data_IF_864179411479
#
_entry.id   IF_864179411479
#
_cell.length_a   1.000
_cell.length_b   1.000
_cell.length_c   1.000
_cell.angle_alpha   90.00
_cell.angle_beta   90.00
_cell.angle_gamma   90.00
#
_symmetry.space_group_name_H-M   'P 1'
#
loop_
_entity.id
_entity.type
_entity.pdbx_description
1 polymer ?
#
# COMPACT_ATOMS: atom_id res chain seq x y z
N UNK A 1 -20.04 29.13 9.89
CA UNK A 1 -18.88 29.15 10.12
C UNK A 1 -18.14 27.57 10.35
N UNK A 2 -19.19 26.82 11.13
CA UNK A 2 -18.89 25.32 11.71
C UNK A 2 -18.23 24.17 10.19
N UNK A 3 -19.64 24.21 9.16
CA UNK A 3 -18.93 23.91 8.19
C UNK A 3 -17.90 23.53 7.42
N UNK A 4 -17.61 25.35 7.45
CA UNK A 4 -16.13 25.44 7.03
C UNK A 4 -14.71 25.06 7.87
N UNK A 5 -15.28 25.08 9.17
CA UNK A 5 -13.95 24.50 10.16
C UNK A 5 -14.33 23.22 9.83
N UNK A 6 -15.19 22.28 9.86
CA UNK A 6 -15.50 20.86 9.47
C UNK A 6 -14.70 20.20 8.11
N UNK A 7 -14.76 20.86 7.20
CA UNK A 7 -14.37 21.14 6.28
C UNK A 7 -12.81 21.50 5.73
N UNK A 8 -12.14 22.52 6.67
CA UNK A 8 -10.88 22.78 7.13
C UNK A 8 -10.17 21.37 7.71
N UNK A 9 -11.05 21.22 8.93
CA UNK A 9 -10.62 19.63 9.75
C UNK A 9 -10.74 18.81 9.08
N UNK A 10 -11.48 18.43 8.32
CA UNK A 10 -11.45 17.18 7.07
C UNK A 10 -9.87 17.65 6.06
N UNK A 11 -10.04 18.80 5.98
CA UNK A 11 -8.90 19.06 5.08
C UNK A 11 -7.13 19.12 5.80
N UNK A 12 -6.99 19.00 6.37
CA UNK A 12 -5.85 19.37 7.86
C UNK A 12 -6.12 17.90 8.04
N UNK A 13 -6.96 17.23 8.12
CA UNK A 13 -6.95 15.51 8.53
C UNK A 13 -6.49 14.94 6.79
N UNK A 14 -6.99 15.49 6.20
CA UNK A 14 -6.22 14.89 4.58
C UNK A 14 -4.87 15.60 4.82
N UNK A 15 -4.27 16.27 5.61
CA UNK A 15 -3.09 16.82 5.41
C UNK A 15 -2.27 15.54 5.64
N UNK A 16 -1.67 14.84 4.81
CA UNK A 16 -0.83 13.82 4.64
C UNK A 16 -0.05 13.37 6.05
N UNK A 17 -0.37 12.34 6.42
CA UNK A 17 0.28 12.03 8.11
C UNK A 17 1.93 12.16 7.83
N UNK A 18 2.60 13.29 8.49
CA UNK A 18 3.54 13.70 7.36
C UNK A 18 4.73 12.54 7.75
N UNK A 19 5.82 12.99 7.27
CA UNK A 19 7.12 12.28 6.92
C UNK A 19 7.62 11.99 8.82
N UNK A 20 6.86 12.57 9.73
CA UNK A 20 7.34 12.94 11.30
C UNK A 20 6.72 11.58 12.02
N UNK A 21 5.87 10.95 11.78
CA UNK A 21 5.09 9.59 12.16
C UNK A 21 6.86 8.41 11.73
N UNK A 22 6.83 8.52 10.87
CA UNK A 22 8.25 7.88 10.32
C UNK A 22 9.35 8.06 11.28
N UNK A 23 9.48 9.34 11.46
CA UNK A 23 10.59 9.84 11.63
C UNK A 23 10.45 9.59 13.77
N UNK A 24 9.18 9.12 14.13
CA UNK A 24 9.28 8.87 15.50
C UNK A 24 9.08 7.38 15.75
N UNK A 25 8.95 6.73 15.02
CA UNK A 25 9.02 5.03 15.23
C UNK A 25 10.73 4.69 14.77
N UNK A 26 11.40 5.46 14.35
CA UNK A 26 12.44 5.18 14.29
C UNK A 26 13.34 5.12 15.70
N UNK A 27 12.43 5.78 16.60
CA UNK A 27 13.83 6.05 17.93
C UNK A 27 12.93 5.10 18.96
N UNK A 28 11.91 4.16 18.61
CA UNK A 28 10.92 2.80 19.93
C UNK A 28 11.47 1.71 19.23
N UNK A 29 12.34 0.99 19.44
CA UNK A 29 12.61 -0.25 18.99
C UNK A 29 12.26 -1.37 19.75
N UNK A 30 11.11 -1.63 20.03
CA UNK A 30 10.04 -2.98 21.06
C UNK A 30 9.02 -2.71 20.09
N UNK A 31 9.09 -4.16 19.56
CA UNK A 31 8.60 -5.25 19.21
C UNK A 31 6.61 -4.44 19.06
N UNK A 32 5.87 -3.87 18.16
CA UNK A 32 4.98 -3.57 17.76
C UNK A 32 4.39 -4.11 16.85
N UNK A 33 3.38 -4.98 16.61
CA UNK A 33 2.32 -5.41 15.84
C UNK A 33 1.85 -4.30 15.00
N UNK A 34 1.88 -4.23 13.43
CA UNK A 34 1.31 -3.10 12.97
C UNK A 34 0.10 -2.52 13.61
N UNK A 35 0.02 -1.46 14.13
CA UNK A 35 -1.07 -1.20 15.01
C UNK A 35 -2.06 -0.17 14.05
N UNK A 36 -2.99 -0.71 14.53
CA UNK A 36 -3.83 -0.89 13.48
C UNK A 36 -4.01 1.04 13.20
N UNK A 37 -4.18 1.82 12.50
CA UNK A 37 -3.75 2.77 12.48
C UNK A 37 -4.74 3.85 13.34
N UNK A 38 -3.87 4.80 14.30
CA UNK A 38 -4.85 5.29 15.12
C UNK A 38 -5.60 6.47 14.22
N UNK A 39 -5.61 6.65 13.39
CA UNK A 39 -6.49 7.43 12.56
C UNK A 39 -8.17 6.83 12.51
N UNK A 40 -8.10 5.81 12.29
CA UNK A 40 -8.98 4.92 12.08
C UNK A 40 -9.80 4.88 13.49
N UNK A 41 -9.10 5.24 14.14
CA UNK A 41 -10.20 5.63 15.92
C UNK A 41 -10.35 6.97 16.10
N UNK A 42 -10.01 8.02 15.23
CA UNK A 42 -10.34 9.89 15.08
C UNK A 42 -11.76 9.39 14.13
N UNK A 43 -11.47 8.88 12.82
CA UNK A 43 -12.67 8.88 11.86
C UNK A 43 -13.68 8.33 12.35
N UNK A 44 -14.26 6.92 13.07
CA UNK A 44 -15.44 6.49 14.25
C UNK A 44 -15.97 7.76 14.47
N UNK A 45 -15.42 8.28 15.80
CA UNK A 45 -15.65 9.35 16.69
C UNK A 45 -16.66 10.79 15.98
N UNK A 46 -15.31 11.45 14.49
CA UNK A 46 -16.21 12.20 13.92
C UNK A 46 -17.17 11.65 12.89
N UNK A 47 -17.68 10.27 12.64
CA UNK A 47 -19.04 10.48 12.12
C UNK A 47 -19.85 10.24 12.88
N UNK A 48 -19.54 9.86 14.23
CA UNK A 48 -20.48 9.61 15.50
C UNK A 48 -21.11 11.19 15.69
N UNK A 49 -19.75 12.24 15.70
CA UNK A 49 -20.54 13.60 16.12
C UNK A 49 -21.13 14.27 14.92
N UNK A 50 -20.66 14.15 13.59
CA UNK A 50 -21.43 14.62 12.61
C UNK A 50 -22.90 14.10 12.52
N UNK A 51 -23.22 12.59 12.69
CA UNK A 51 -24.53 11.91 13.38
C UNK A 51 -25.21 12.62 13.97
N UNK A 52 -24.63 12.78 15.22
CA UNK A 52 -25.51 14.09 16.41
C UNK A 52 -25.98 15.07 16.16
N UNK A 53 -25.61 16.10 14.62
CA UNK A 53 -25.30 17.46 14.69
C UNK A 53 -26.33 17.36 13.35
N UNK A 54 -26.49 17.04 12.21
CA UNK A 54 -26.91 16.79 10.38
C UNK A 54 -27.50 15.97 9.97
N UNK A 55 -28.60 15.32 10.73
CA UNK A 55 -29.70 14.15 10.12
C UNK A 55 -28.37 12.82 9.69
N UNK A 56 -30.16 11.79 9.11
CA UNK A 56 -29.00 10.55 8.90
C UNK A 56 -28.82 10.93 7.59
N UNK A 57 -28.83 11.77 6.44
CA UNK A 57 -28.25 11.73 4.91
C UNK A 57 -26.61 12.23 5.04
N UNK A 58 -26.47 13.12 5.92
CA UNK A 58 -25.06 14.08 6.05
C UNK A 58 -24.24 12.73 6.69
N UNK A 59 -24.96 11.90 7.49
CA UNK A 59 -24.37 10.63 8.12
C UNK A 59 -24.07 9.31 7.31
N UNK A 60 -24.31 9.34 5.91
CA UNK A 60 -24.56 8.34 5.42
C UNK A 60 -23.48 8.72 4.11
N UNK A 61 -23.55 10.10 3.85
CA UNK A 61 -22.31 10.63 2.88
C UNK A 61 -20.79 10.78 3.63
N UNK A 62 -21.02 11.05 4.82
CA UNK A 62 -19.92 11.47 5.55
C UNK A 62 -19.11 9.72 6.02
N UNK A 63 -19.85 8.73 6.36
CA UNK A 63 -19.77 7.19 6.35
C UNK A 63 -19.08 6.81 5.09
N UNK A 64 -19.92 7.09 3.89
CA UNK A 64 -19.47 6.27 2.27
C UNK A 64 -18.11 7.12 2.05
N UNK A 65 -17.85 8.70 2.12
CA UNK A 65 -16.09 9.10 2.11
C UNK A 65 -15.39 9.03 2.73
N UNK A 66 -16.20 8.85 4.32
CA UNK A 66 -14.84 8.31 5.37
C UNK A 66 -14.56 6.50 4.62
N UNK A 67 -15.20 5.68 4.48
CA UNK A 67 -14.88 4.35 3.37
C UNK A 67 -14.06 4.40 2.32
N UNK A 68 -14.63 5.18 1.61
CA UNK A 68 -13.32 5.16 0.16
C UNK A 68 -12.04 5.83 0.81
N UNK A 69 -12.16 7.16 1.29
CA UNK A 69 -10.66 7.52 2.23
C UNK A 69 -9.58 6.29 2.89
N UNK A 70 -11.02 5.28 4.15
CA UNK A 70 -10.22 4.23 4.37
C UNK A 70 -9.62 3.05 3.69
N UNK A 71 -10.34 2.53 2.62
CA UNK A 71 -10.05 1.73 1.83
C UNK A 71 -8.89 2.49 0.64
N UNK A 72 -8.92 3.74 0.30
CA UNK A 72 -7.49 3.66 -0.34
C UNK A 72 -6.91 4.02 0.29
N UNK A 73 -6.73 4.58 1.23
CA UNK A 73 -5.23 4.55 2.24
C UNK A 73 -5.10 3.32 2.38
N UNK A 74 -5.98 2.24 3.12
CA UNK A 74 -5.22 0.54 3.30
C UNK A 74 -5.26 0.60 1.76
N UNK A 75 -5.32 0.30 0.79
CA UNK A 75 -4.57 0.40 -0.47
C UNK A 75 -3.37 0.65 -0.72
N UNK A 76 -3.07 2.06 -0.38
CA UNK A 76 -1.80 2.62 -0.56
C UNK A 76 -0.71 2.42 0.07
N UNK A 77 -1.40 2.13 1.56
CA UNK A 77 -0.15 1.38 2.48
C UNK A 77 -0.16 0.10 2.02
N UNK A 78 -0.89 -0.94 1.55
CA UNK A 78 -0.47 -2.05 0.95
C UNK A 78 0.45 -2.60 -0.33
N UNK A 79 0.16 -1.08 -1.30
CA UNK A 79 1.15 -0.76 -2.26
C UNK A 79 2.91 -0.77 -1.42
N UNK A 80 2.48 0.74 -0.80
CA UNK A 80 4.16 0.99 0.14
C UNK A 80 4.97 -0.22 0.67
N UNK A 81 4.00 -1.10 1.46
CA UNK A 81 4.56 -2.45 2.04
C UNK A 81 5.11 -3.21 0.78
N UNK A 82 4.34 -3.79 -0.38
CA UNK A 82 4.87 -4.35 -1.34
C UNK A 82 6.36 -3.77 -1.69
N UNK A 83 6.11 -2.47 -2.13
CA UNK A 83 7.45 -2.18 -2.34
C UNK A 83 8.91 -1.29 -1.82
N UNK A 84 8.36 -1.69 -0.56
CA UNK A 84 9.38 -1.69 0.55
C UNK A 84 10.05 -3.26 0.45
N UNK A 85 8.45 -4.43 0.42
CA UNK A 85 9.39 -6.14 0.29
C UNK A 85 10.01 -6.42 -0.62
N UNK A 86 9.55 -5.83 -2.56
CA UNK A 86 10.30 -5.96 -3.53
C UNK A 86 12.09 -5.14 -3.20
N UNK A 87 11.97 -3.91 -2.65
CA UNK A 87 13.70 -2.83 -2.20
C UNK A 87 14.48 -4.41 -1.72
N UNK A 88 13.21 -5.01 -0.02
CA UNK A 88 14.25 -5.99 0.60
C UNK A 88 15.01 -7.14 -0.05
N UNK A 89 13.87 -7.41 -1.29
CA UNK A 89 14.31 -9.18 -1.70
C UNK A 89 15.19 -8.96 -3.23
N UNK A 90 15.21 -7.67 -3.62
CA UNK A 90 16.44 -7.17 -5.08
C UNK A 90 17.81 -7.12 -4.03
N UNK A 91 17.75 -6.77 -2.61
CA UNK A 91 18.78 -6.53 -1.58
C UNK A 91 18.94 -7.94 -1.19
N UNK A 92 18.58 -8.73 -0.93
CA UNK A 92 18.73 -9.80 -0.37
C UNK A 92 19.29 -10.89 -1.55
N UNK A 93 18.69 -11.17 -2.72
CA UNK A 93 19.24 -11.47 -4.13
C UNK A 93 20.73 -11.34 -4.68
N UNK A 94 20.61 -9.47 -4.27
CA UNK A 94 22.16 -9.08 -4.77
C UNK A 94 23.10 -9.63 -3.79
N UNK A 95 23.05 -9.74 -2.36
CA UNK A 95 23.73 -10.71 -1.40
C UNK A 95 23.96 -12.19 -1.87
N UNK A 96 22.78 -12.72 -1.87
CA UNK A 96 23.25 -13.96 -2.00
C UNK A 96 23.51 -14.61 -3.42
N UNK A 97 23.65 -13.83 -4.55
CA UNK A 97 24.10 -14.14 -5.83
C UNK A 97 25.99 -13.44 -5.31
N UNK A 98 26.30 -12.54 -4.68
CA UNK A 98 27.36 -12.19 -4.19
C UNK A 98 28.22 -13.38 -3.66
N UNK A 99 27.13 -13.72 -2.90
CA UNK A 99 28.16 -14.55 -1.60
C UNK A 99 28.30 -16.32 -2.41
N UNK A 100 27.13 -16.55 -3.79
CA UNK A 100 27.69 -18.03 -4.27
C UNK A 100 28.26 -17.64 -5.29
N UNK A 101 28.64 -16.47 -5.79
CA UNK A 101 29.94 -16.40 -7.08
C UNK A 101 31.27 -16.55 -6.24
N UNK A 102 31.15 -16.56 -4.96
CA UNK A 102 32.38 -16.51 -4.41
C UNK A 102 32.77 -17.94 -3.62
N UNK A 103 31.26 -18.83 -4.20
CA UNK A 103 31.53 -20.64 -4.07
C UNK A 103 30.62 -20.75 -2.75
N UNK A 104 30.00 -20.02 -1.77
CA UNK A 104 29.02 -20.32 -0.77
C UNK A 104 27.93 -21.08 -1.30
N UNK A 105 27.83 -21.77 -0.12
CA UNK A 105 26.37 -22.88 0.09
C UNK A 105 25.04 -22.02 -0.05
N UNK A 106 24.02 -22.46 -0.78
CA UNK A 106 22.62 -21.58 -0.98
C UNK A 106 22.55 -21.31 1.21
N UNK A 107 22.81 -22.25 2.06
CA UNK A 107 22.38 -21.88 3.17
C UNK A 107 22.79 -20.61 4.11
N UNK A 108 24.37 -20.58 3.43
CA UNK A 108 25.32 -19.72 3.93
C UNK A 108 24.77 -18.24 3.00
N UNK A 109 24.61 -17.72 1.85
CA UNK A 109 24.26 -17.61 0.99
C UNK A 109 23.06 -16.55 1.70
N UNK A 110 21.81 -17.24 2.10
CA UNK A 110 20.36 -17.12 2.66
C UNK A 110 21.09 -16.37 3.88
N UNK A 111 21.58 -17.21 5.11
CA UNK A 111 22.04 -16.63 5.92
C UNK A 111 22.99 -15.61 6.66
N UNK A 112 23.59 -14.80 5.42
CA UNK A 112 24.60 -13.53 5.11
C UNK A 112 23.27 -12.81 4.63
N UNK A 113 22.63 -12.84 3.59
CA UNK A 113 21.60 -12.03 3.19
C UNK A 113 20.52 -12.01 4.15
N UNK A 114 20.00 -12.46 5.29
CA UNK A 114 19.15 -12.40 6.01
C UNK A 114 19.83 -11.37 7.37
N UNK A 115 21.14 -11.79 7.62
CA UNK A 115 22.07 -11.25 8.46
C UNK A 115 22.26 -9.63 8.02
N UNK A 116 22.53 -9.43 6.75
CA UNK A 116 22.94 -8.14 6.64
C UNK A 116 21.56 -7.01 6.19
N UNK A 117 20.25 -8.09 5.61
CA UNK A 117 18.87 -7.25 5.73
C UNK A 117 18.67 -6.51 7.53
N UNK A 118 18.88 -7.83 8.24
CA UNK A 118 18.42 -7.46 9.58
C UNK A 118 19.40 -6.08 10.32
N UNK A 119 20.50 -6.15 9.82
CA UNK A 119 21.40 -4.81 10.29
C UNK A 119 20.99 -3.52 9.48
N UNK A 120 20.26 -3.67 8.23
CA UNK A 120 19.73 -2.67 7.47
C UNK A 120 18.00 -2.05 8.32
N UNK A 121 17.70 -3.25 8.46
CA UNK A 121 15.94 -2.75 8.59
C UNK A 121 15.92 -4.43 9.76
N UNK A 122 15.56 -4.25 10.76
CA UNK A 122 15.06 -5.65 11.54
C UNK A 122 14.64 -5.73 11.63
N UNK A 123 12.75 -5.35 11.56
CA UNK A 123 11.77 -5.47 10.81
C UNK A 123 11.71 -6.08 9.49
N UNK A 124 12.56 -5.91 8.75
CA UNK A 124 12.08 -6.96 7.01
C UNK A 124 11.91 -8.35 7.67
N UNK A 125 10.31 -8.68 7.00
CA UNK A 125 9.79 -10.05 6.50
C UNK A 125 10.96 -10.51 5.64
N UNK A 126 11.73 -9.97 5.11
CA UNK A 126 12.13 -10.97 3.96
C UNK A 126 13.46 -11.67 4.89
N UNK A 127 13.79 -10.31 5.43
CA UNK A 127 15.41 -11.24 6.57
C UNK A 127 14.27 -12.20 7.66
N UNK A 128 13.25 -11.88 8.12
CA UNK A 128 13.29 -13.32 8.94
C UNK A 128 12.67 -14.81 8.13
N UNK A 129 12.26 -14.42 6.78
CA UNK A 129 12.00 -15.57 5.80
C UNK A 129 13.21 -16.38 5.15
N UNK A 130 13.80 -15.68 5.18
CA UNK A 130 15.39 -16.52 5.02
C UNK A 130 16.47 -17.13 5.99
N UNK A 131 16.64 -15.90 7.49
CA UNK A 131 16.81 -16.80 8.30
C UNK A 131 16.25 -18.08 8.55
N UNK A 132 15.03 -18.60 8.48
CA UNK A 132 14.31 -19.55 8.57
C UNK A 132 14.81 -20.45 7.71
N UNK A 133 14.89 -19.93 6.25
CA UNK A 133 15.39 -20.58 4.93
C UNK A 133 16.72 -21.15 5.17
N UNK A 134 17.70 -20.45 5.54
CA UNK A 134 18.85 -20.68 5.66
C UNK A 134 19.14 -22.03 6.92
N UNK A 135 17.96 -21.52 8.25
CA UNK A 135 17.90 -23.16 9.20
C UNK A 135 17.76 -24.29 8.41
N UNK A 136 16.51 -23.94 7.63
CA UNK A 136 15.75 -24.99 7.23
C UNK A 136 16.99 -25.72 5.95
N UNK A 137 17.75 -24.98 5.33
CA UNK A 137 18.56 -25.27 4.05
C UNK A 137 19.96 -26.50 5.48
N UNK A 138 20.18 -25.40 6.38
CA UNK A 138 21.79 -25.89 7.41
C UNK A 138 21.07 -27.37 7.81
N UNK A 139 19.77 -27.92 8.29
CA UNK A 139 19.36 -29.05 8.53
C UNK A 139 19.21 -30.49 7.52
N UNK A 140 19.49 -29.69 6.55
CA UNK A 140 19.27 -30.85 5.19
C UNK A 140 17.42 -31.04 4.93
N UNK A 141 17.47 -29.86 5.09
CA UNK A 141 15.71 -29.83 4.61
C UNK A 141 15.14 -29.22 3.29
N UNK A 142 14.67 -30.20 3.10
CA UNK A 142 13.96 -29.86 1.42
C UNK A 142 13.12 -28.82 1.40
N UNK A 143 13.73 -27.67 1.15
CA UNK A 143 12.60 -26.24 0.67
C UNK A 143 11.28 -26.45 -0.02
N UNK A 144 10.50 -27.00 0.37
CA UNK A 144 8.87 -27.26 -0.49
C UNK A 144 8.41 -25.82 -0.50
N UNK A 145 7.75 -25.77 -1.36
CA UNK A 145 7.14 -24.73 -2.23
C UNK A 145 6.20 -24.29 -1.61
N UNK A 146 5.50 -25.30 -0.89
CA UNK A 146 4.15 -25.30 0.08
C UNK A 146 4.45 -25.15 1.61
N UNK A 147 5.68 -24.86 1.69
CA UNK A 147 6.43 -24.47 3.23
C UNK A 147 6.44 -22.76 3.24
N UNK A 148 6.85 -22.65 1.86
CA UNK A 148 6.68 -20.98 1.73
C UNK A 148 5.42 -20.61 1.53
N UNK A 149 4.26 -20.95 1.13
CA UNK A 149 2.81 -20.45 0.73
C UNK A 149 2.39 -20.15 2.49
N UNK A 150 2.47 -20.89 3.93
CA UNK A 150 2.12 -20.92 4.58
C UNK A 150 2.69 -19.66 5.45
N UNK A 151 4.02 -19.35 5.63
CA UNK A 151 4.63 -18.52 6.45
C UNK A 151 4.43 -16.71 5.75
N UNK A 152 4.36 -16.55 4.17
CA UNK A 152 3.99 -15.69 3.60
C UNK A 152 2.27 -15.29 2.99
N UNK A 153 1.36 -14.45 4.15
CA UNK A 153 0.42 -14.24 3.85
C UNK A 153 0.44 -12.56 2.97
N UNK A 154 1.62 -12.71 2.37
CA UNK A 154 2.01 -11.07 2.13
C UNK A 154 2.26 -10.50 0.37
N UNK A 155 2.87 -9.35 0.53
CA UNK A 155 2.72 -9.14 -1.57
C UNK A 155 4.00 -9.47 -1.98
N UNK A 156 4.47 -10.34 -0.88
CA UNK A 156 6.07 -10.89 -1.93
C UNK A 156 5.84 -12.16 -2.00
N UNK A 157 4.19 -13.01 -1.72
CA UNK A 157 4.34 -14.90 -1.98
C UNK A 157 4.60 -14.71 -3.53
N UNK A 158 4.38 -14.52 -4.70
CA UNK A 158 4.85 -14.63 -5.89
C UNK A 158 6.28 -14.61 -6.22
N UNK A 159 6.75 -13.80 -5.56
CA UNK A 159 8.47 -14.26 -6.06
C UNK A 159 8.80 -15.08 -4.84
N UNK A 160 8.46 -15.35 -3.92
CA UNK A 160 8.82 -16.37 -2.91
C UNK A 160 8.62 -17.58 -3.40
N UNK A 161 7.54 -17.90 -4.20
CA UNK A 161 6.74 -19.11 -4.92
C UNK A 161 7.78 -19.53 -6.09
N UNK A 162 8.14 -18.45 -6.72
CA UNK A 162 9.17 -18.67 -7.53
C UNK A 162 10.77 -18.57 -7.31
N UNK A 163 11.48 -18.22 -5.83
CA UNK A 163 12.13 -18.54 -5.62
C UNK A 163 12.29 -20.41 -5.26
N UNK A 164 11.51 -20.41 -4.60
CA UNK A 164 11.32 -22.03 -4.12
C UNK A 164 11.42 -23.29 -5.51
N UNK A 165 10.53 -22.63 -6.56
CA UNK A 165 10.36 -23.24 -7.96
C UNK A 165 11.68 -23.38 -8.49
N UNK A 166 12.52 -21.98 -8.39
CA UNK A 166 13.91 -22.41 -9.28
C UNK A 166 15.12 -22.97 -8.38
N UNK A 167 14.94 -22.92 -6.74
CA UNK A 167 15.15 -23.86 -5.81
C UNK A 167 15.22 -25.49 -6.03
N UNK A 168 13.49 -25.85 -6.52
CA UNK A 168 13.64 -27.24 -6.65
C UNK A 168 13.81 -27.70 -8.20
N UNK A 169 14.01 -27.04 -9.09
CA UNK A 169 14.14 -27.06 -10.45
C UNK A 169 16.10 -27.36 -9.81
N UNK A 170 16.75 -26.63 -9.61
CA UNK A 170 18.32 -26.76 -9.13
C UNK A 170 18.56 -28.05 -8.45
N UNK A 171 17.86 -28.26 -8.11
CA UNK A 171 18.02 -29.48 -7.00
C UNK A 171 17.27 -31.03 -7.87
N UNK A 172 16.38 -30.82 -8.65
CA UNK A 172 16.03 -32.31 -9.80
C UNK A 172 17.05 -32.13 -11.00
N UNK A 173 17.41 -30.84 -10.81
CA UNK A 173 18.48 -30.73 -12.53
C UNK A 173 19.30 -30.41 -12.78
N UNK A 174 20.40 -30.64 -11.36
CA UNK A 174 21.42 -29.72 -11.15
C UNK A 174 21.86 -28.65 -11.58
N UNK A 175 20.56 -27.58 -12.19
CA UNK A 175 21.32 -26.48 -12.38
C UNK A 175 21.83 -25.49 -11.52
N UNK A 176 22.72 -24.68 -12.26
CA UNK A 176 23.44 -23.50 -11.05
C UNK A 176 22.27 -22.23 -10.54
N UNK A 177 21.86 -22.44 -9.05
CA UNK A 177 21.09 -22.07 -8.63
C UNK A 177 21.44 -20.28 -8.73
N UNK A 178 23.21 -19.94 -9.00
CA UNK A 178 22.96 -18.08 -9.03
C UNK A 178 22.39 -18.45 -10.81
N UNK A 179 22.52 -18.57 -11.52
CA UNK A 179 21.62 -17.99 -12.65
C UNK A 179 20.32 -18.34 -12.96
N UNK A 180 19.69 -18.90 -11.86
CA UNK A 180 18.00 -18.85 -11.47
C UNK A 180 17.66 -17.74 -10.50
N UNK A 181 19.17 -17.58 -9.63
CA UNK A 181 18.51 -16.20 -8.65
C UNK A 181 18.55 -14.83 -9.95
N UNK A 182 19.87 -14.43 -10.20
CA UNK A 182 19.76 -13.82 -11.20
C UNK A 182 18.72 -13.47 -12.27
N UNK A 183 18.78 -14.58 -12.85
CA UNK A 183 16.91 -14.21 -13.67
C UNK A 183 15.88 -14.01 -13.13
N UNK A 184 15.65 -14.45 -12.07
CA UNK A 184 14.89 -13.36 -10.80
C UNK A 184 14.68 -12.57 -11.00
N UNK A 185 16.14 -12.06 -10.03
CA UNK A 185 16.39 -11.18 -10.18
C UNK A 185 16.26 -9.50 -11.17
N UNK A 186 16.80 -10.38 -12.51
CA UNK A 186 16.70 -9.22 -13.50
C UNK A 186 14.96 -8.70 -13.79
N UNK A 187 14.06 -10.35 -13.79
CA UNK A 187 12.68 -10.15 -14.67
C UNK A 187 11.90 -8.97 -13.03
N UNK A 188 12.34 -9.26 -11.47
CA UNK A 188 12.17 -8.18 -10.77
C UNK A 188 12.56 -6.31 -11.31
N UNK A 189 13.57 -6.32 -11.41
CA UNK A 189 14.01 -4.76 -11.95
C UNK A 189 13.52 -4.51 -13.45
N UNK A 190 13.64 -5.37 -14.22
CA UNK A 190 12.40 -5.01 -15.32
C UNK A 190 10.90 -4.74 -15.09
N UNK A 191 10.32 -5.44 -13.69
CA UNK A 191 9.00 -5.35 -13.64
C UNK A 191 8.98 -4.00 -12.60
N UNK A 192 10.10 -3.77 -12.31
CA UNK A 192 9.84 -2.28 -11.45
C UNK A 192 10.46 -1.02 -12.03
N UNK A 193 11.15 -1.16 -13.27
CA UNK A 193 11.60 -0.34 -14.03
C UNK A 193 9.89 -0.15 -15.35
N UNK A 194 9.03 -1.28 -15.56
CA UNK A 194 8.04 -1.04 -16.42
C UNK A 194 6.64 -0.38 -14.85
N UNK A 195 6.67 -1.33 -14.47
CA UNK A 195 5.95 0.13 -13.47
C UNK A 195 6.47 1.27 -13.19
N UNK A 196 7.99 1.72 -13.31
CA UNK A 196 7.82 3.62 -12.45
C UNK A 196 8.05 4.21 -14.54
N UNK A 197 7.77 3.15 -15.73
CA UNK A 197 7.66 4.01 -17.06
C UNK A 197 6.43 4.09 -16.36
N UNK A 198 4.72 3.20 -16.40
CA UNK A 198 3.55 3.37 -16.93
C UNK A 198 2.87 4.36 -15.90
N UNK A 199 3.70 4.23 -14.89
CA UNK A 199 3.81 5.83 -13.93
C UNK A 199 3.68 6.89 -14.19
N UNK A 200 5.29 7.22 -14.55
CA UNK A 200 5.33 8.41 -15.24
C UNK A 200 5.12 9.02 -16.18
N UNK A 201 4.33 7.71 -17.34
CA UNK A 201 3.61 8.38 -18.39
C UNK A 201 1.92 8.15 -18.26
N UNK A 202 1.76 7.91 -16.96
CA UNK A 202 0.33 8.38 -16.39
C UNK A 202 0.84 9.58 -15.52
N UNK A 203 1.48 10.64 -15.25
CA UNK A 203 1.34 11.49 -14.54
C UNK A 203 0.66 12.84 -15.55
N UNK A 204 0.60 12.75 -16.65
CA UNK A 204 0.01 13.89 -17.74
C UNK A 204 -1.87 13.40 -17.47
N UNK A 205 -2.52 12.48 -17.58
CA UNK A 205 -3.58 11.95 -17.24
C UNK A 205 -3.89 12.54 -16.05
N UNK A 206 -3.26 12.06 -14.92
CA UNK A 206 -3.61 11.73 -13.17
C UNK A 206 -3.57 13.51 -13.04
N UNK A 207 -2.95 14.07 -13.39
CA UNK A 207 -2.93 15.68 -13.42
C UNK A 207 -4.38 16.64 -13.41
N UNK A 208 -4.55 16.55 -14.65
CA UNK A 208 -6.08 16.65 -15.02
C UNK A 208 -6.93 15.99 -14.92
N UNK A 209 -7.09 14.54 -14.11
CA UNK A 209 -8.37 14.49 -13.97
C UNK A 209 -8.17 14.45 -12.08
N UNK A 210 -7.10 14.77 -11.62
CA UNK A 210 -7.29 15.43 -10.12
C UNK A 210 -7.67 16.80 -10.53
N UNK A 211 -7.10 17.68 -11.49
CA UNK A 211 -8.29 19.04 -11.45
C UNK A 211 -9.63 18.96 -11.52
N UNK A 212 -9.96 18.11 -12.52
CA UNK A 212 -11.58 17.86 -12.78
C UNK A 212 -12.37 16.95 -11.54
N UNK A 213 -11.38 16.67 -11.09
CA UNK A 213 -12.42 15.97 -9.56
C UNK A 213 -12.47 17.16 -8.67
N UNK A 214 -11.30 18.32 -8.53
CA UNK A 214 -11.55 18.97 -7.74
C UNK A 214 -12.47 20.49 -8.04
N UNK A 215 -13.27 20.38 -9.58
CA UNK A 215 -14.41 21.11 -10.25
C UNK A 215 -15.36 21.07 -9.11
N UNK A 216 -15.73 20.28 -8.80
CA UNK A 216 -17.21 20.20 -7.80
C UNK A 216 -16.64 21.19 -6.31
N UNK A 217 -15.92 20.92 -5.84
CA UNK A 217 -15.61 21.61 -4.69
C UNK A 217 -15.30 23.18 -4.75
N UNK A 218 -15.03 23.75 -5.56
CA UNK A 218 -14.38 25.06 -6.39
C UNK A 218 -15.99 25.47 -6.80
N UNK A 219 -17.12 24.52 -7.87
CA UNK A 219 -18.72 25.15 -7.09
C UNK A 219 -19.18 25.36 -6.62
N UNK A 220 -19.06 24.52 -5.44
CA UNK A 220 -19.55 24.63 -3.90
C UNK A 220 -18.65 25.87 -3.28
N UNK A 221 -17.61 25.90 -3.52
CA UNK A 221 -16.77 27.59 -3.24
C UNK A 221 -18.11 28.71 -3.71
N UNK A 222 -17.71 28.75 -5.23
CA UNK A 222 -17.91 30.01 -5.85
C UNK A 222 -19.77 30.31 -5.79
N UNK A 223 -20.35 29.23 -5.83
CA UNK A 223 -22.17 28.79 -4.77
C UNK A 223 -22.35 29.55 -3.57
N UNK A 224 -21.39 28.93 -2.76
CA UNK A 224 -21.29 29.62 -1.10
C UNK A 224 -20.68 31.80 -1.55
N UNK A 225 -19.89 31.61 -2.31
CA UNK A 225 -19.53 33.25 -2.20
C UNK A 225 -20.65 34.48 -2.86
N UNK A 226 -21.61 33.38 -3.72
CA UNK A 226 -22.60 34.54 -4.59
C UNK A 226 -24.07 34.48 -3.51
N UNK A 227 -23.81 33.67 -2.91
CA UNK A 227 -25.12 33.90 -1.45
C UNK A 227 -26.26 32.76 -1.94
N UNK A 228 -25.89 31.77 -2.64
CA UNK A 228 -27.00 30.84 -2.83
C UNK A 228 -26.94 29.93 -1.89
N UNK A 229 -26.20 30.01 -0.52
CA UNK A 229 -26.27 28.90 0.46
C UNK A 229 -26.70 27.56 0.18
N UNK A 230 -25.67 26.98 -0.77
CA UNK A 230 -25.37 25.42 -0.80
C UNK A 230 -25.41 24.26 0.02
N UNK A 231 -24.84 25.10 1.10
CA UNK A 231 -24.75 23.73 2.38
C UNK A 231 -25.93 23.92 3.05
N UNK A 232 -26.54 25.56 3.45
CA UNK A 232 -27.97 25.05 3.59
C UNK A 232 -28.80 24.10 2.93
N UNK A 233 -28.73 24.08 2.13
CA UNK A 233 -29.76 23.21 1.11
C UNK A 233 -29.44 21.74 1.21
N UNK A 234 -28.24 21.96 0.95
CA UNK A 234 -27.20 20.16 1.21
C UNK A 234 -27.66 19.76 2.86
N UNK A 235 -27.62 20.50 3.77
CA UNK A 235 -27.89 19.96 5.28
C UNK A 235 -29.28 19.96 5.71
N UNK A 236 -30.28 20.97 4.58
CA UNK A 236 -31.58 20.90 5.43
C UNK A 236 -32.59 19.86 5.37
N UNK A 237 -32.18 18.92 4.33
CA UNK A 237 -33.30 17.59 4.09
C UNK A 237 -34.00 18.07 3.20
N UNK A 238 -34.56 16.42 2.65
CA UNK A 238 -35.51 16.75 1.32
C UNK A 238 -34.48 16.50 0.37
N UNK A 239 -34.41 16.84 -1.21
CA UNK A 239 -34.32 17.09 -2.00
C UNK A 239 -32.66 17.07 -1.99
N UNK A 240 -32.38 18.24 -1.12
CA UNK A 240 -30.98 18.10 -0.56
C UNK A 240 -30.30 17.51 -0.39
N UNK A 241 -30.21 16.70 0.47
CA UNK A 241 -29.64 15.30 0.86
C UNK A 241 -29.93 14.28 -0.07
N UNK A 242 -31.13 13.89 -0.65
CA UNK A 242 -30.82 13.22 -1.58
C UNK A 242 -29.89 13.53 -3.04
N UNK A 243 -29.73 14.60 -3.12
CA UNK A 243 -28.68 15.20 -4.36
C UNK A 243 -27.36 14.99 -3.55
N UNK A 244 -27.23 14.70 -2.48
CA UNK A 244 -25.73 14.56 -1.61
C UNK A 244 -25.45 13.45 -1.59
N UNK A 245 -26.18 12.23 -1.35
CA UNK A 245 -26.14 11.11 -1.08
C UNK A 245 -25.43 10.81 -3.06
N UNK A 246 -26.52 11.08 -3.84
CA UNK A 246 -26.15 10.96 -5.01
C UNK A 246 -24.78 11.18 -5.62
N UNK A 247 -24.32 12.44 -5.61
CA UNK A 247 -23.29 13.27 -5.49
C UNK A 247 -21.83 12.61 -5.08
N UNK A 248 -21.93 12.45 -4.03
CA UNK A 248 -21.12 11.49 -2.92
C UNK A 248 -20.93 10.02 -3.99
N UNK A 249 -21.65 9.33 -3.75
CA UNK A 249 -22.11 7.67 -4.85
C UNK A 249 -21.35 8.15 -5.98
N UNK A 250 -21.33 9.07 -6.48
CA UNK A 250 -20.93 9.32 -8.59
C UNK A 250 -19.50 9.48 -8.07
N UNK A 251 -18.98 9.71 -6.96
CA UNK A 251 -17.42 10.76 -6.52
C UNK A 251 -16.75 9.22 -6.25
N UNK A 252 -17.47 8.41 -5.22
CA UNK A 252 -17.23 7.41 -4.75
C UNK A 252 -16.41 6.62 -5.82
N UNK A 253 -17.48 6.11 -7.34
CA UNK A 253 -18.23 5.53 -8.15
C UNK A 253 -16.75 5.70 -9.50
N UNK A 254 -16.31 7.08 -9.74
CA UNK A 254 -15.60 7.51 -10.32
C UNK A 254 -13.90 7.20 -9.67
N UNK A 255 -14.13 7.46 -8.45
CA UNK A 255 -12.90 6.76 -7.90
C UNK A 255 -12.50 5.47 -7.64
N UNK A 256 -13.71 4.73 -7.53
CA UNK A 256 -13.52 3.25 -7.64
C UNK A 256 -12.59 2.63 -9.08
N UNK A 257 -13.46 3.49 -10.39
CA UNK A 257 -13.61 3.15 -11.12
C UNK A 257 -11.76 3.31 -12.10
N UNK A 258 -11.56 4.65 -11.84
CA UNK A 258 -9.91 5.06 -11.91
C UNK A 258 -9.00 4.30 -11.07
N UNK A 259 -9.32 3.75 -10.24
CA UNK A 259 -7.97 2.70 -9.29
C UNK A 259 -8.19 1.48 -9.95
N UNK A 260 -9.63 0.99 -10.40
CA UNK A 260 -9.87 -0.12 -11.27
C UNK A 260 -9.19 0.03 -12.76
N UNK A 261 -9.23 1.26 -13.07
CA UNK A 261 -8.16 1.17 -14.60
C UNK A 261 -7.10 0.66 -14.44
N UNK A 262 -6.58 1.94 -13.62
CA UNK A 262 -5.12 1.97 -12.71
C UNK A 262 -4.19 0.43 -12.35
N UNK A 263 -5.03 -0.48 -11.82
CA UNK A 263 -5.07 -1.50 -12.09
C UNK A 263 -4.78 -2.50 -12.60
N UNK A 264 -6.01 -2.50 -13.28
CA UNK A 264 -5.55 -3.28 -15.03
C UNK A 264 -4.32 -3.24 -15.61
N UNK A 265 -3.99 -1.92 -16.07
CA UNK A 265 -2.74 -1.41 -16.55
C UNK A 265 -1.45 -2.50 -15.69
N UNK A 266 -1.27 -2.20 -14.34
CA UNK A 266 -0.13 -2.65 -13.66
C UNK A 266 -0.33 -3.99 -13.65
N UNK A 267 -1.08 -4.76 -13.71
CA UNK A 267 -1.55 -5.94 -13.63
C UNK A 267 -1.18 -7.24 -15.03
N UNK A 268 -0.17 -6.48 -15.56
CA UNK A 268 -0.36 -6.60 -17.13
C UNK A 268 1.68 -7.03 -17.75
#
# INVERSE_FOLDING_TARGET
>A
MVPVLCAAAVAVLWWPATRAEYRLTQLQPTARRPGTPHWKWVVLPLISFVAMSFGIEVTVAAGMLAGVVLWRDSRRRRRLVGEQADADLLTALSIMIAEMSVGALVATACAAAAAELCRIKPDSAVAQELSSLAGRAALGGRITVSGMNETSGGPGTAVWQRIGTAWQLSDQHGLPMIDLLVAVRADLLAQNAFDARTRAGLAGPRATATVLAGLPALGIALGQATGADPVGVLTGGGLGGLLLIVGTALVVAGLCWSDRIVERVSAR
#
